data_IF_332221317123
#
_entry.id   IF_332221317123
#
_cell.length_a   1.000
_cell.length_b   1.000
_cell.length_c   1.000
_cell.angle_alpha   90.00
_cell.angle_beta   90.00
_cell.angle_gamma   90.00
#
_symmetry.space_group_name_H-M   'P 1'
#
loop_
_entity.id
_entity.type
_entity.pdbx_description
1 polymer ?
#
# COMPACT_ATOMS: atom_id res chain seq x y z
N UNK A 1 -16.38 20.17 1.28
CA UNK A 1 -17.74 19.82 2.39
C UNK A 1 -19.02 20.26 1.27
N UNK A 2 -19.81 19.45 0.86
CA UNK A 2 -20.90 19.59 0.21
C UNK A 2 -21.87 20.49 0.95
N UNK A 3 -22.63 21.65 0.50
CA UNK A 3 -23.35 22.56 1.26
C UNK A 3 -24.40 21.59 1.61
N UNK A 4 -25.73 22.25 2.14
CA UNK A 4 -26.77 21.88 2.80
C UNK A 4 -27.81 21.25 2.18
N UNK A 5 -27.50 21.20 0.96
CA UNK A 5 -28.83 20.75 0.03
C UNK A 5 -28.62 19.79 -1.42
N UNK A 6 -27.47 19.52 -1.07
CA UNK A 6 -26.60 18.04 -2.25
C UNK A 6 -27.39 17.09 -1.99
N UNK A 7 -28.11 16.58 -3.18
CA UNK A 7 -28.46 14.76 -3.11
C UNK A 7 -27.39 14.09 -3.57
N UNK A 8 -27.33 13.13 -2.61
CA UNK A 8 -25.92 12.34 -2.71
C UNK A 8 -26.64 10.87 -3.61
N UNK A 9 -25.33 10.03 -4.16
CA UNK A 9 -25.63 8.84 -4.65
C UNK A 9 -24.82 7.60 -3.53
N UNK A 10 -25.38 6.71 -3.23
CA UNK A 10 -25.30 5.55 -2.47
C UNK A 10 -24.62 4.75 -3.74
N UNK A 11 -23.44 3.98 -3.55
CA UNK A 11 -22.55 3.30 -4.74
C UNK A 11 -22.72 1.52 -4.08
N UNK A 12 -22.89 0.05 -3.86
CA UNK A 12 -22.42 -0.41 -3.06
C UNK A 12 -20.96 -0.90 -3.42
N UNK A 13 -19.63 -1.45 -2.82
CA UNK A 13 -18.82 -1.39 -3.80
C UNK A 13 -18.71 -2.73 -3.56
N UNK A 14 -18.06 -4.29 -5.05
CA UNK A 14 -17.70 -4.66 -5.29
C UNK A 14 -16.07 -5.05 -4.69
N UNK A 15 -16.24 -5.53 -3.13
CA UNK A 15 -14.79 -5.38 -2.76
C UNK A 15 -14.21 -7.19 -2.18
N UNK A 16 -14.65 -8.21 -3.01
CA UNK A 16 -14.82 -9.22 -3.21
C UNK A 16 -13.22 -10.08 -2.56
N UNK A 17 -12.12 -9.35 -3.45
CA UNK A 17 -10.41 -9.42 -3.40
C UNK A 17 -10.49 -8.95 -1.53
N UNK A 18 -11.22 -8.00 -0.54
CA UNK A 18 -10.77 -8.19 0.37
C UNK A 18 -11.19 -8.82 1.42
N UNK A 19 -12.51 -9.66 0.97
CA UNK A 19 -13.06 -10.88 1.66
C UNK A 19 -13.96 -10.30 3.02
N UNK A 20 -14.46 -9.20 2.32
CA UNK A 20 -15.48 -8.29 3.73
C UNK A 20 -16.75 -9.12 3.64
N UNK A 21 -16.95 -9.66 5.25
CA UNK A 21 -18.59 -9.91 5.10
C UNK A 21 -19.31 -9.12 4.94
N UNK A 22 -18.94 -7.85 5.51
CA UNK A 22 -20.04 -6.56 5.87
C UNK A 22 -20.56 -5.66 4.76
N UNK A 23 -21.83 -5.40 4.75
CA UNK A 23 -22.04 -4.48 3.67
C UNK A 23 -20.88 -3.11 3.54
N UNK A 24 -20.47 -2.74 2.07
CA UNK A 24 -19.85 -1.48 1.84
C UNK A 24 -20.52 -0.91 0.87
N UNK A 25 -20.31 0.82 1.51
CA UNK A 25 -21.27 1.23 0.49
C UNK A 25 -20.35 2.55 0.58
N UNK A 26 -19.98 3.25 -0.61
CA UNK A 26 -19.34 4.62 -0.91
C UNK A 26 -20.67 5.22 -1.31
N UNK A 27 -19.84 6.65 -0.82
CA UNK A 27 -21.35 8.11 -0.85
C UNK A 27 -20.35 8.99 -1.36
N UNK A 28 -21.19 9.53 -2.70
CA UNK A 28 -20.51 10.74 -3.32
C UNK A 28 -21.91 11.85 -3.84
N UNK A 29 -21.30 12.89 -4.12
CA UNK A 29 -22.41 13.78 -3.93
C UNK A 29 -23.09 13.60 -5.31
N UNK A 30 -24.47 13.76 -5.86
CA UNK A 30 -24.71 13.55 -6.98
C UNK A 30 -23.97 14.26 -8.69
N UNK A 31 -23.12 15.07 -8.34
CA UNK A 31 -22.29 16.05 -9.19
C UNK A 31 -21.28 15.00 -9.73
N UNK A 32 -20.69 13.61 -9.25
CA UNK A 32 -20.61 12.48 -8.96
C UNK A 32 -18.63 12.83 -9.01
N UNK A 33 -18.31 14.11 -8.83
CA UNK A 33 -17.12 14.98 -8.35
C UNK A 33 -16.28 14.90 -7.14
N UNK A 34 -17.59 14.57 -6.19
CA UNK A 34 -16.85 14.55 -4.86
C UNK A 34 -17.18 13.42 -3.67
N UNK A 35 -16.09 12.83 -3.66
CA UNK A 35 -16.60 11.89 -2.21
C UNK A 35 -16.96 12.29 -0.97
N UNK A 36 -17.86 11.60 -0.16
CA UNK A 36 -18.51 12.05 0.82
C UNK A 36 -18.29 10.90 2.05
N UNK A 37 -18.36 9.94 2.20
CA UNK A 37 -18.03 8.86 3.31
C UNK A 37 -17.86 7.70 2.35
N UNK A 38 -17.35 6.49 3.27
CA UNK A 38 -17.59 4.99 2.86
C UNK A 38 -18.41 4.56 4.35
N UNK A 39 -19.34 3.61 4.14
CA UNK A 39 -19.85 3.15 4.99
C UNK A 39 -19.72 1.24 5.11
N UNK A 40 -19.59 0.78 6.15
CA UNK A 40 -19.74 -0.45 6.71
C UNK A 40 -20.87 -0.92 7.23
N UNK A 41 -21.42 -1.78 7.21
CA UNK A 41 -22.79 -1.86 7.56
C UNK A 41 -23.70 -0.75 8.46
N UNK A 42 -23.57 0.61 7.62
CA UNK A 42 -24.55 1.49 7.59
C UNK A 42 -23.46 2.47 8.85
N UNK A 43 -22.39 1.83 9.46
CA UNK A 43 -21.46 2.93 10.15
C UNK A 43 -20.39 3.57 9.44
N UNK A 44 -20.29 4.76 9.01
CA UNK A 44 -19.29 5.64 8.91
C UNK A 44 -18.05 5.07 9.61
N UNK A 45 -17.04 4.82 8.45
CA UNK A 45 -15.52 4.81 8.07
C UNK A 45 -15.17 5.60 8.19
N UNK A 46 -14.11 6.75 8.66
CA UNK A 46 -13.17 7.81 8.44
C UNK A 46 -11.60 6.87 8.70
N UNK A 47 -11.13 7.60 8.20
CA UNK A 47 -9.64 7.53 8.28
C UNK A 47 -8.82 8.38 9.42
N UNK A 48 -9.44 9.76 9.27
CA UNK A 48 -9.43 10.75 10.74
C UNK A 48 -9.60 10.20 11.91
N UNK A 49 -9.97 9.27 12.29
CA UNK A 49 -10.95 8.53 13.67
C UNK A 49 -9.98 8.09 14.41
N UNK A 50 -10.06 8.19 15.09
CA UNK A 50 -8.98 7.55 16.13
C UNK A 50 -9.71 6.32 17.14
N UNK A 51 -9.61 5.12 16.60
CA UNK A 51 -9.90 4.28 17.23
C UNK A 51 -9.20 3.43 18.21
N UNK A 52 -10.02 3.23 19.38
CA UNK A 52 -8.99 2.97 20.50
C UNK A 52 -8.76 1.73 20.79
N UNK A 53 -9.16 0.20 19.94
CA UNK A 53 -8.26 -0.76 20.14
C UNK A 53 -7.67 -0.86 18.87
N UNK A 54 -6.78 0.38 18.59
CA UNK A 54 -5.40 0.07 17.82
C UNK A 54 -5.06 1.38 18.20
N UNK A 55 -4.23 1.40 19.74
CA UNK A 55 -3.50 2.91 20.22
C UNK A 55 -2.21 2.37 19.94
N UNK A 56 -1.40 1.74 19.46
CA UNK A 56 -0.63 1.22 19.01
C UNK A 56 -0.06 1.52 18.20
N UNK A 57 1.22 2.12 18.17
CA UNK A 57 2.11 2.64 16.77
C UNK A 57 2.77 2.11 16.23
N UNK A 58 2.37 0.57 15.43
CA UNK A 58 3.23 0.19 14.96
C UNK A 58 2.26 -0.76 13.72
N UNK A 59 3.12 -1.39 12.52
CA UNK A 59 2.40 -2.35 11.70
C UNK A 59 1.81 -3.41 11.89
N UNK A 60 0.09 -2.93 11.53
CA UNK A 60 -0.14 -4.45 11.93
C UNK A 60 -0.84 -5.12 10.37
N UNK A 61 -1.01 -6.39 10.26
CA UNK A 61 -1.45 -6.96 9.40
C UNK A 61 -3.14 -6.42 9.67
N UNK A 62 -3.67 -6.41 8.48
CA UNK A 62 -5.23 -5.99 8.27
C UNK A 62 -5.68 -7.84 8.92
N UNK A 63 -7.00 -7.15 9.70
CA UNK A 63 -7.88 -8.57 10.50
C UNK A 63 -8.88 -8.38 10.25
N UNK A 64 -9.52 -7.19 10.35
CA UNK A 64 -11.27 -7.15 10.24
C UNK A 64 -11.72 -6.35 9.61
N UNK A 65 -12.91 -6.10 9.01
CA UNK A 65 -13.50 -5.35 8.58
C UNK A 65 -13.22 -4.00 8.09
N UNK A 66 -13.71 -3.75 9.36
CA UNK A 66 -12.61 -1.90 9.60
C UNK A 66 -11.55 -2.11 9.16
N UNK A 67 -10.83 -2.48 9.36
CA UNK A 67 -9.02 -2.45 8.67
C UNK A 67 -9.07 -2.18 7.34
N UNK A 68 -9.68 -3.50 6.58
CA UNK A 68 -10.19 -3.47 5.06
C UNK A 68 -10.28 -2.90 4.64
N UNK A 69 -11.37 -1.45 5.23
CA UNK A 69 -12.39 -0.80 4.49
C UNK A 69 -11.31 0.75 4.44
N UNK A 70 -10.71 0.64 5.78
CA UNK A 70 -9.41 1.70 6.27
C UNK A 70 -8.50 1.77 5.19
N UNK A 71 -8.02 0.41 4.47
CA UNK A 71 -7.33 -0.14 3.29
C UNK A 71 -7.67 0.38 1.81
N UNK A 72 -8.96 -0.08 1.66
CA UNK A 72 -9.58 0.98 1.15
C UNK A 72 -9.59 2.32 0.63
N UNK A 73 -10.25 2.65 1.67
CA UNK A 73 -10.32 4.26 2.09
C UNK A 73 -8.87 4.94 1.39
N UNK A 74 -8.08 4.16 2.08
CA UNK A 74 -6.50 4.89 1.85
C UNK A 74 -6.17 4.92 0.51
N UNK A 75 -6.16 3.70 -0.17
CA UNK A 75 -5.22 3.21 -1.07
C UNK A 75 -6.49 3.99 -2.41
N UNK A 76 -7.76 3.84 -2.69
CA UNK A 76 -8.74 4.33 -3.85
C UNK A 76 -9.52 5.47 -3.74
N UNK A 77 -9.35 6.51 -2.19
CA UNK A 77 -9.86 7.32 -2.27
C UNK A 77 -8.90 8.60 -1.53
N UNK A 78 -8.43 8.08 -0.36
CA UNK A 78 -7.57 8.92 -0.13
C UNK A 78 -5.90 9.44 -0.76
N UNK A 79 -5.42 8.34 -0.85
CA UNK A 79 -4.02 8.09 -2.16
C UNK A 79 -4.64 9.15 -3.48
N UNK A 80 -5.68 9.02 -4.20
CA UNK A 80 -6.00 9.15 -5.62
C UNK A 80 -6.53 11.03 -5.59
N UNK A 81 -6.74 11.30 -4.46
CA UNK A 81 -7.45 12.89 -4.23
C UNK A 81 -6.97 13.82 -3.58
N UNK A 82 -6.45 12.78 -2.55
CA UNK A 82 -5.28 14.49 -2.02
C UNK A 82 -3.71 14.16 -1.66
N UNK A 83 -2.97 12.71 -2.16
CA UNK A 83 -1.55 12.31 -2.20
C UNK A 83 -1.25 12.18 -4.07
N UNK A 84 -1.90 12.56 -5.02
CA UNK A 84 -1.99 12.27 -6.41
C UNK A 84 -0.69 11.48 -6.47
N UNK A 85 -0.71 10.16 -7.35
CA UNK A 85 0.15 9.68 -8.00
C UNK A 85 0.88 10.76 -9.23
N UNK A 86 2.21 11.23 -8.55
CA UNK A 86 3.29 11.96 -9.82
C UNK A 86 3.95 10.59 -10.83
N UNK A 87 3.31 10.70 -12.48
CA UNK A 87 4.33 9.51 -13.41
C UNK A 87 5.47 10.17 -13.41
N UNK A 88 6.39 11.11 -13.11
CA UNK A 88 7.59 11.48 -13.18
C UNK A 88 8.52 11.10 -12.09
N UNK A 89 7.66 10.58 -11.02
CA UNK A 89 8.34 9.94 -9.31
C UNK A 89 8.40 8.34 -9.56
N UNK A 90 7.94 7.94 -10.85
CA UNK A 90 7.08 6.35 -10.88
C UNK A 90 6.06 6.03 -9.65
N UNK A 91 5.03 6.63 -9.80
CA UNK A 91 4.54 6.49 -9.10
C UNK A 91 2.95 6.43 -10.10
N UNK A 92 2.27 5.39 -9.83
CA UNK A 92 0.90 5.16 -10.09
C UNK A 92 -0.18 4.77 -9.58
N UNK A 93 -1.74 4.82 -9.77
CA UNK A 93 -2.69 4.53 -9.22
C UNK A 93 -2.56 3.00 -8.84
N UNK A 94 -3.11 3.02 -7.46
CA UNK A 94 -3.14 1.44 -6.56
C UNK A 94 -4.22 0.93 -7.07
N UNK A 95 -4.13 -0.25 -8.37
CA UNK A 95 -4.96 -1.18 -8.51
C UNK A 95 -5.71 -1.83 -6.90
N UNK A 96 -6.88 -2.79 -7.06
CA UNK A 96 -6.89 -3.27 -5.98
C UNK A 96 -5.80 -4.81 -5.66
N UNK A 97 -5.92 -5.08 -4.42
CA UNK A 97 -5.33 -6.26 -3.92
C UNK A 97 -5.74 -7.82 -4.54
N UNK A 98 -4.94 -8.49 -4.29
CA UNK A 98 -5.90 -9.97 -5.00
C UNK A 98 -6.18 -10.62 -3.39
N UNK A 99 -6.88 -11.57 -3.14
CA UNK A 99 -7.24 -12.02 -1.84
C UNK A 99 -6.08 -12.98 -1.14
N UNK A 100 -5.00 -13.56 -1.67
CA UNK A 100 -3.89 -13.80 -0.89
C UNK A 100 -2.98 -12.75 -0.72
N UNK A 101 -2.98 -11.13 -1.12
CA UNK A 101 -2.25 -10.57 -0.37
C UNK A 101 -2.05 -10.23 1.04
N UNK A 102 -1.09 -9.74 1.67
CA UNK A 102 -0.52 -9.29 2.91
C UNK A 102 -0.91 -8.21 2.83
N UNK A 103 -1.79 -7.66 3.86
CA UNK A 103 -1.82 -6.17 4.01
C UNK A 103 -1.47 -5.63 5.14
N UNK A 104 -0.50 -4.73 5.13
CA UNK A 104 -0.34 -4.04 6.24
C UNK A 104 -1.09 -2.46 6.68
N UNK A 105 -1.48 -2.20 7.99
CA UNK A 105 -1.81 -0.59 7.98
C UNK A 105 -0.78 -0.07 9.06
N UNK A 106 -0.62 1.08 8.89
CA UNK A 106 0.60 1.65 10.07
C UNK A 106 -0.80 2.49 10.65
N UNK A 107 0.01 2.17 11.95
CA UNK A 107 -1.35 2.70 13.05
C UNK A 107 -0.40 3.88 14.03
N UNK A 108 -0.71 5.27 14.34
CA UNK A 108 -0.47 6.08 14.53
C UNK A 108 -1.69 6.30 15.71
N UNK A 109 -1.33 6.30 16.80
CA UNK A 109 -2.29 7.19 17.92
C UNK A 109 -4.11 6.70 17.69
N UNK A 110 -3.92 5.81 16.98
CA UNK A 110 -5.42 5.40 16.84
C UNK A 110 -5.74 5.27 15.27
N UNK A 111 -5.08 5.91 14.11
CA UNK A 111 -5.01 6.15 13.34
C UNK A 111 -4.70 5.54 11.92
N UNK A 112 -5.12 5.22 11.13
CA UNK A 112 -4.45 4.69 10.01
C UNK A 112 -4.00 5.48 8.92
N UNK A 113 -2.61 5.82 8.83
CA UNK A 113 -2.02 6.96 8.40
C UNK A 113 -1.14 6.39 7.15
N UNK A 114 -1.20 5.23 6.94
CA UNK A 114 -0.37 4.43 5.39
C UNK A 114 -0.56 2.46 5.74
N UNK A 115 -0.06 2.34 4.43
CA UNK A 115 -0.40 0.40 4.30
C UNK A 115 1.38 0.42 3.55
N UNK A 116 1.23 -1.08 3.34
CA UNK A 116 2.10 -1.65 2.25
C UNK A 116 1.57 -2.92 2.58
N UNK A 117 1.69 -3.35 0.75
CA UNK A 117 0.81 -4.50 0.34
C UNK A 117 2.15 -5.83 0.29
N UNK A 118 2.00 -6.72 0.28
CA UNK A 118 3.24 -8.22 -0.73
C UNK A 118 2.45 -8.90 -0.82
N UNK A 119 2.64 -9.24 -1.89
CA UNK A 119 2.34 -10.67 -2.88
C UNK A 119 3.16 -12.05 -1.87
N UNK A 120 2.54 -12.69 -1.40
CA UNK A 120 3.31 -14.20 -0.92
C UNK A 120 4.49 -14.95 -1.99
N UNK A 121 4.96 -16.06 -1.57
CA UNK A 121 5.86 -16.37 -2.17
C UNK A 121 4.67 -17.60 -2.41
N UNK A 122 4.42 -17.85 -4.31
CA UNK A 122 4.01 -18.91 -4.57
C UNK A 122 2.96 -18.30 -5.19
N UNK A 123 2.34 -16.98 -4.89
CA UNK A 123 1.31 -15.73 -5.76
C UNK A 123 1.34 -16.31 -7.42
N UNK A 124 0.71 -16.48 -8.04
CA UNK A 124 0.61 -16.86 -9.23
C UNK A 124 0.54 -14.86 -10.16
N UNK A 125 1.35 -14.80 -11.08
CA UNK A 125 2.01 -13.49 -11.72
C UNK A 125 0.74 -13.55 -12.94
N UNK A 126 -0.27 -12.98 -12.67
CA UNK A 126 -1.54 -12.67 -13.37
C UNK A 126 -1.44 -12.69 -14.96
N UNK A 127 -0.35 -12.44 -15.72
CA UNK A 127 0.26 -12.23 -17.01
C UNK A 127 1.39 -13.20 -17.44
N UNK A 128 2.38 -13.70 -16.60
CA UNK A 128 3.03 -14.74 -17.22
C UNK A 128 2.74 -16.23 -16.74
N UNK A 129 1.91 -16.13 -15.49
CA UNK A 129 1.45 -17.54 -14.80
C UNK A 129 3.09 -18.04 -14.69
N UNK A 130 3.76 -17.64 -14.18
CA UNK A 130 4.78 -17.74 -13.38
C UNK A 130 4.36 -17.45 -11.75
N UNK A 131 5.59 -17.63 -10.97
CA UNK A 131 4.81 -17.87 -9.32
C UNK A 131 6.50 -17.30 -8.80
N UNK A 132 5.83 -16.32 -7.70
CA UNK A 132 6.74 -15.16 -6.86
C UNK A 132 7.53 -16.27 -6.68
N UNK A 133 9.19 -16.15 -6.33
CA UNK A 133 10.02 -17.11 -5.93
C UNK A 133 10.33 -16.50 -4.27
N UNK A 134 9.89 -15.18 -4.32
CA UNK A 134 10.40 -14.18 -2.94
C UNK A 134 9.34 -13.71 -2.21
N UNK A 135 8.81 -13.14 -1.52
CA UNK A 135 7.79 -12.40 -1.00
C UNK A 135 7.55 -10.40 -1.64
N UNK A 136 6.85 -10.08 -2.56
CA UNK A 136 7.33 -8.85 -3.12
C UNK A 136 6.20 -8.05 -2.45
N UNK A 137 7.01 -6.65 -1.82
CA UNK A 137 6.42 -5.65 -1.80
C UNK A 137 5.85 -5.02 -2.98
N UNK A 138 4.01 -5.24 -2.89
CA UNK A 138 4.06 -4.59 -4.07
C UNK A 138 3.50 -3.09 -4.06
N UNK A 139 2.60 -2.62 -3.55
CA UNK A 139 2.31 -1.55 -3.11
C UNK A 139 2.78 -0.75 -1.54
N UNK A 140 3.00 0.59 -1.59
CA UNK A 140 3.50 1.49 -0.27
C UNK A 140 2.95 2.44 -0.28
N UNK A 141 2.31 3.07 1.02
CA UNK A 141 1.80 4.21 0.69
C UNK A 141 1.92 4.45 2.49
N UNK A 142 2.33 6.09 2.50
CA UNK A 142 1.95 6.77 3.60
C UNK A 142 1.15 8.33 3.59
N UNK A 143 0.45 8.52 4.27
CA UNK A 143 -0.45 10.03 3.85
C UNK A 143 0.74 11.18 3.95
N UNK A 144 0.42 12.04 3.43
CA UNK A 144 1.11 13.07 3.16
C UNK A 144 1.64 13.94 3.73
N UNK A 145 0.70 13.97 4.90
CA UNK A 145 0.76 14.95 6.62
C UNK A 145 1.90 13.91 7.87
N UNK A 146 1.84 12.72 7.53
CA UNK A 146 2.70 11.85 8.25
C UNK A 146 3.91 11.25 7.58
N UNK A 147 4.20 12.09 6.22
CA UNK A 147 5.87 11.87 5.58
C UNK A 147 6.97 12.70 6.23
N UNK A 148 8.18 12.44 5.41
CA UNK A 148 9.22 12.39 6.34
C UNK A 148 9.61 12.05 7.78
N UNK A 149 9.19 11.51 8.56
CA UNK A 149 8.97 10.85 10.21
C UNK A 149 9.55 9.27 10.44
N UNK A 150 10.01 9.07 8.95
CA UNK A 150 10.79 7.48 9.32
C UNK A 150 10.30 6.38 9.18
N UNK A 151 8.20 6.59 8.88
CA UNK A 151 7.50 5.45 8.60
C UNK A 151 7.90 4.29 7.04
N UNK A 152 8.45 5.31 6.12
CA UNK A 152 9.26 4.72 4.69
C UNK A 152 9.85 3.65 5.22
N UNK A 153 11.18 3.71 5.84
CA UNK A 153 12.13 3.55 6.23
C UNK A 153 11.35 2.10 7.43
N UNK A 154 10.59 2.44 8.28
CA UNK A 154 9.94 1.35 9.03
C UNK A 154 9.04 0.85 7.95
N UNK A 155 8.69 0.73 6.70
CA UNK A 155 8.28 -0.61 5.70
C UNK A 155 9.37 -1.35 5.87
N UNK A 156 10.62 -0.79 5.49
CA UNK A 156 11.92 -1.89 4.89
C UNK A 156 11.88 -2.52 6.34
N UNK A 157 12.08 -2.06 7.72
CA UNK A 157 12.49 -2.73 8.94
C UNK A 157 11.55 -4.09 9.34
N UNK A 158 9.97 -3.82 8.77
CA UNK A 158 9.10 -4.84 8.99
C UNK A 158 8.82 -5.58 8.00
N UNK A 159 9.41 -5.23 6.83
CA UNK A 159 9.47 -6.32 5.87
C UNK A 159 10.61 -7.36 6.16
N UNK A 160 11.80 -7.00 6.42
CA UNK A 160 12.73 -7.86 6.90
C UNK A 160 12.54 -8.27 8.19
N UNK A 161 12.06 -8.01 9.38
CA UNK A 161 11.67 -8.65 10.16
C UNK A 161 10.53 -9.92 10.44
N UNK A 162 9.20 -9.36 9.09
CA UNK A 162 8.76 -10.45 8.55
C UNK A 162 8.89 -11.92 8.04
N UNK A 163 10.37 -11.42 7.33
CA UNK A 163 10.79 -12.32 6.41
C UNK A 163 12.26 -12.59 6.75
N UNK A 164 12.90 -12.92 7.93
CA UNK A 164 13.99 -12.80 7.92
C UNK A 164 15.39 -13.59 7.03
N UNK A 165 14.43 -14.29 6.61
CA UNK A 165 16.00 -15.17 6.60
C UNK A 165 15.35 -15.76 4.25
N UNK A 166 14.04 -14.34 3.84
CA UNK A 166 13.99 -14.45 2.44
C UNK A 166 14.81 -13.79 2.00
N UNK A 167 14.77 -13.81 0.64
CA UNK A 167 14.72 -12.43 -0.17
C UNK A 167 13.47 -11.77 -0.65
N UNK A 168 13.76 -9.77 -0.33
CA UNK A 168 12.75 -9.10 -0.88
C UNK A 168 12.48 -8.64 -2.50
N UNK A 169 11.38 -8.91 -2.63
CA UNK A 169 11.07 -8.44 -3.91
C UNK A 169 10.52 -7.07 -3.78
N UNK A 170 10.48 -6.16 -4.81
CA UNK A 170 9.64 -4.93 -5.11
C UNK A 170 9.34 -4.78 -6.37
N UNK A 171 7.79 -4.80 -6.42
CA UNK A 171 6.73 -4.41 -8.20
C UNK A 171 7.59 -3.55 -8.46
N UNK A 172 7.89 -3.47 -10.09
CA UNK A 172 8.28 -2.36 -10.77
C UNK A 172 7.19 -1.59 -11.35
N UNK A 173 6.99 -0.58 -11.01
CA UNK A 173 8.31 0.68 -11.15
C UNK A 173 8.32 1.03 -9.79
N UNK A 174 9.87 0.86 -9.11
CA UNK A 174 9.72 1.59 -7.68
C UNK A 174 9.73 3.27 -7.79
N UNK A 175 8.66 3.68 -6.64
CA UNK A 175 8.87 4.99 -6.63
C UNK A 175 10.05 5.56 -6.15
N UNK A 176 10.46 6.71 -7.04
CA UNK A 176 11.51 7.73 -6.54
C UNK A 176 12.00 7.92 -5.29
N UNK A 177 10.85 7.53 -3.91
CA UNK A 177 11.13 7.92 -2.86
C UNK A 177 11.21 6.94 -2.31
N UNK A 178 10.87 5.72 -2.84
CA UNK A 178 10.81 4.31 -2.15
C UNK A 178 12.36 4.01 -2.41
N UNK A 179 13.44 4.21 -3.72
CA UNK A 179 14.10 4.51 -4.26
C UNK A 179 15.44 5.06 -3.34
N UNK A 180 14.88 6.11 -3.12
CA UNK A 180 15.76 6.77 -1.93
C UNK A 180 16.01 6.30 -0.68
N UNK A 181 15.05 5.98 -0.11
CA UNK A 181 15.08 5.24 1.35
C UNK A 181 15.72 3.94 1.56
N UNK A 182 15.52 3.17 0.02
CA UNK A 182 16.16 1.58 -0.10
C UNK A 182 17.69 2.31 -0.67
N UNK A 183 18.14 3.32 -0.80
CA UNK A 183 19.88 3.34 -0.70
C UNK A 183 20.44 3.87 0.82
N UNK A 184 19.52 4.41 1.29
CA UNK A 184 19.86 5.52 2.57
C UNK A 184 19.78 3.96 3.47
N UNK A 185 18.88 3.19 3.62
CA UNK A 185 19.04 1.43 4.29
C UNK A 185 20.16 0.79 3.86
N UNK A 186 20.05 0.66 2.65
CA UNK A 186 21.15 -0.41 2.27
C UNK A 186 22.77 0.34 2.26
N UNK A 187 22.94 1.57 2.23
CA UNK A 187 23.94 2.09 2.81
C UNK A 187 24.38 1.78 4.20
N UNK A 188 23.59 1.99 5.74
CA UNK A 188 23.70 2.12 6.65
C UNK A 188 23.87 0.08 7.09
N UNK A 189 22.83 -0.60 6.08
CA UNK A 189 22.52 -2.07 6.49
C UNK A 189 23.58 -2.65 5.55
N UNK A 190 24.41 -3.11 5.72
CA UNK A 190 25.52 -3.54 4.27
C UNK A 190 24.81 -5.25 4.29
N UNK A 191 24.80 -5.71 5.77
CA UNK A 191 23.81 -6.80 5.88
C UNK A 191 22.68 -7.44 4.91
N UNK A 192 22.27 -6.38 4.67
CA UNK A 192 20.75 -6.37 3.77
C UNK A 192 21.08 -5.92 2.26
N UNK A 193 22.16 -6.06 1.76
CA UNK A 193 22.57 -5.26 0.38
C UNK A 193 22.23 -6.55 -1.08
N UNK A 194 22.13 -7.70 -0.42
CA UNK A 194 21.74 -8.84 -1.30
C UNK A 194 20.42 -9.07 -0.94
N UNK A 195 20.07 -8.50 -0.36
CA UNK A 195 18.34 -9.56 -0.01
C UNK A 195 17.11 -8.67 -0.46
N UNK A 196 17.61 -7.59 -1.21
CA UNK A 196 16.33 -6.64 -2.33
C UNK A 196 16.58 -6.66 -3.25
N UNK A 197 15.83 -6.90 -4.16
CA UNK A 197 15.22 -7.51 -5.68
C UNK A 197 14.14 -6.51 -6.23
N UNK A 198 14.31 -5.96 -7.56
CA UNK A 198 13.47 -5.82 -8.34
C UNK A 198 12.65 -6.65 -9.37
N UNK A 199 11.66 -6.61 -9.17
CA UNK A 199 11.09 -7.71 -9.89
C UNK A 199 10.07 -6.81 -11.11
N UNK A 200 10.40 -7.47 -12.08
CA UNK A 200 9.46 -7.01 -13.53
C UNK A 200 7.60 -8.48 -13.47
N UNK A 201 6.74 -7.62 -13.36
CA UNK A 201 5.44 -8.39 -13.48
C UNK A 201 5.44 -8.79 -15.03
N UNK A 202 5.80 -8.18 -15.98
CA UNK A 202 5.25 -7.77 -17.55
C UNK A 202 6.85 -8.47 -18.37
N UNK A 203 7.74 -8.28 -17.90
CA UNK A 203 9.03 -8.45 -19.02
C UNK A 203 9.92 -9.27 -18.50
N UNK A 204 10.03 -10.82 -19.73
CA UNK A 204 10.53 -11.98 -19.22
C UNK A 204 12.02 -12.05 -19.54
N UNK A 205 12.44 -10.83 -20.36
CA UNK A 205 13.80 -10.17 -20.88
C UNK A 205 15.18 -9.41 -19.58
N UNK A 206 14.32 -8.91 -18.78
CA UNK A 206 14.81 -8.43 -17.50
C UNK A 206 14.47 -8.94 -16.15
N UNK A 207 14.85 -10.28 -15.93
CA UNK A 207 14.70 -10.85 -15.17
C UNK A 207 15.65 -10.51 -13.57
N UNK A 208 14.56 -10.10 -12.77
CA UNK A 208 14.93 -9.58 -11.63
C UNK A 208 16.33 -9.17 -11.33
N UNK A 209 16.50 -8.02 -11.07
CA UNK A 209 17.62 -6.91 -10.34
C UNK A 209 17.81 -6.72 -8.99
N UNK A 210 18.82 -6.96 -8.38
CA UNK A 210 19.64 -6.53 -7.20
C UNK A 210 19.31 -5.35 -7.17
N UNK A 211 18.60 -4.52 -6.56
CA UNK A 211 18.77 -2.74 -6.37
C UNK A 211 19.75 -2.68 -5.36
N UNK A 212 20.37 -2.80 -4.97
CA UNK A 212 21.69 -2.44 -4.68
C UNK A 212 22.79 -2.18 -5.93
N UNK A 213 22.68 -3.16 -7.01
CA UNK A 213 23.55 -2.69 -8.26
C UNK A 213 22.97 -2.08 -9.18
N UNK A 214 21.68 -1.36 -9.00
CA UNK A 214 21.34 -0.53 -9.79
C UNK A 214 21.31 0.98 -9.74
N UNK A 215 21.33 1.15 -7.73
CA UNK A 215 21.37 2.18 -7.06
C UNK A 215 22.54 2.76 -7.29
N UNK A 216 23.70 1.64 -7.51
CA UNK A 216 25.52 1.79 -7.73
C UNK A 216 25.58 2.76 -8.79
N UNK A 217 25.15 1.88 -9.77
CA UNK A 217 24.92 2.28 -11.66
C UNK A 217 24.49 3.63 -12.14
N UNK A 218 23.70 4.08 -11.15
CA UNK A 218 22.64 5.48 -11.22
C UNK A 218 24.11 6.75 -10.78
N UNK A 219 24.76 6.28 -9.72
CA UNK A 219 26.15 7.42 -9.42
C UNK A 219 27.54 7.13 -10.74
N UNK A 220 26.94 6.56 -11.54
CA UNK A 220 28.43 7.23 -12.47
C UNK A 220 27.53 7.44 -14.37
#
# INVERSE_FOLDING_TARGET
RCEKYVQIKTIQLDLRSLNIQGDVHRIDCIDGTHFVAVKLNDEIIDVNDAYCDRLDNEWREVQTDRDKVLFYILSQIVYPNFDAPRPERYESLYTLVDESDIILLRWQGGKAIGFYTVKPIGTEIFLTKERYVMPVVDTAYIRSEYRNQGFGTGILSDVVARFPNENIGFSKPISSGMLRILKTFLTSRKEYRLRFWEIADCDVSESQQLIWCNLKRAVL
#
